data_IF_121874151841
#
_entry.id   IF_121874151841
#
_cell.length_a   1.000
_cell.length_b   1.000
_cell.length_c   1.000
_cell.angle_alpha   90.00
_cell.angle_beta   90.00
_cell.angle_gamma   90.00
#
_symmetry.space_group_name_H-M   'P 1'
#
loop_
_entity.id
_entity.type
_entity.pdbx_description
1 polymer ?
#
# COMPACT_ATOMS: atom_id res chain seq x y z
N UNK A 1 16.78 -16.67 -2.32
CA UNK A 1 15.28 -16.24 -2.63
C UNK A 1 14.30 -17.29 -2.12
N UNK A 2 13.08 -16.99 -1.11
CA UNK A 2 12.58 -18.14 -0.79
C UNK A 2 10.90 -17.74 -1.12
N UNK A 3 10.22 -18.98 -0.78
CA UNK A 3 9.13 -19.42 -1.64
C UNK A 3 7.47 -19.94 -1.15
N UNK A 4 6.71 -19.29 -1.09
CA UNK A 4 5.41 -20.09 0.00
C UNK A 4 4.69 -19.75 -1.56
N UNK A 5 4.00 -21.55 -0.59
CA UNK A 5 2.68 -21.94 -1.87
C UNK A 5 1.45 -21.36 -0.57
N UNK A 6 0.54 -20.40 -1.66
CA UNK A 6 -0.39 -20.00 -0.84
C UNK A 6 -1.63 -20.69 -1.36
N UNK A 7 -2.68 -20.30 -2.00
CA UNK A 7 -3.99 -20.24 -2.31
C UNK A 7 -3.72 -21.10 -3.85
N UNK A 8 -3.60 -22.73 -3.21
CA UNK A 8 -2.75 -23.14 -4.92
C UNK A 8 -4.01 -23.63 -5.47
N UNK A 9 -5.14 -24.10 -5.03
CA UNK A 9 -6.50 -24.84 -5.43
C UNK A 9 -7.50 -23.81 -5.77
N UNK A 10 -8.31 -24.63 -6.80
CA UNK A 10 -9.41 -22.91 -6.77
C UNK A 10 -10.42 -23.55 -5.23
N UNK A 11 -10.38 -24.42 -4.62
CA UNK A 11 -11.28 -24.54 -3.45
C UNK A 11 -10.19 -23.71 -2.56
N UNK A 12 -8.90 -23.80 -2.24
CA UNK A 12 -8.23 -22.69 -1.45
C UNK A 12 -8.22 -21.68 -1.83
N UNK A 13 -8.47 -21.15 -3.18
CA UNK A 13 -8.60 -19.59 -3.60
C UNK A 13 -9.78 -19.44 -2.93
N UNK A 14 -11.23 -19.96 -3.28
CA UNK A 14 -12.37 -19.49 -2.87
C UNK A 14 -12.71 -19.46 -1.38
N UNK A 15 -11.70 -20.46 -0.46
CA UNK A 15 -11.66 -20.34 0.95
C UNK A 15 -11.34 -18.62 1.33
N UNK A 16 -10.11 -18.30 0.91
CA UNK A 16 -9.13 -17.15 0.82
C UNK A 16 -10.07 -15.92 0.24
N UNK A 17 -11.40 -16.14 -0.26
CA UNK A 17 -12.08 -14.84 -0.86
C UNK A 17 -13.29 -15.07 0.21
N UNK A 18 -13.79 -16.05 0.54
CA UNK A 18 -14.95 -16.13 1.27
C UNK A 18 -14.71 -15.70 2.78
N UNK A 19 -13.42 -15.95 3.20
CA UNK A 19 -12.73 -15.25 4.73
C UNK A 19 -13.00 -13.78 4.49
N UNK A 20 -12.59 -13.19 3.27
CA UNK A 20 -12.63 -11.71 3.35
C UNK A 20 -14.12 -11.30 3.18
N UNK A 21 -14.84 -10.92 4.42
CA UNK A 21 -16.26 -10.39 4.32
C UNK A 21 -16.26 -8.68 3.92
N UNK A 22 -17.08 -7.89 4.03
CA UNK A 22 -16.97 -6.59 3.85
C UNK A 22 -16.84 -6.03 5.27
N UNK A 23 -17.13 -7.01 6.30
CA UNK A 23 -17.10 -6.37 7.90
C UNK A 23 -15.87 -6.29 8.13
N UNK A 24 -14.84 -7.79 7.41
CA UNK A 24 -13.60 -7.76 7.83
C UNK A 24 -12.53 -6.85 7.28
N UNK A 25 -12.87 -6.75 5.74
CA UNK A 25 -11.81 -5.66 5.66
C UNK A 25 -12.15 -4.65 6.08
N UNK A 26 -13.42 -4.08 6.43
CA UNK A 26 -13.35 -2.79 7.08
C UNK A 26 -12.67 -2.97 8.35
N UNK A 27 -12.30 -3.59 9.19
CA UNK A 27 -12.16 -3.80 10.51
C UNK A 27 -10.48 -4.18 10.41
N UNK A 28 -9.78 -4.41 9.25
CA UNK A 28 -8.54 -5.14 8.93
C UNK A 28 -7.82 -3.79 9.56
N UNK A 29 -6.33 -4.12 10.20
CA UNK A 29 -5.59 -2.89 10.88
C UNK A 29 -4.44 -2.49 10.20
N UNK A 30 -3.62 -1.61 10.26
CA UNK A 30 -2.98 -1.16 9.72
C UNK A 30 -1.47 -2.26 9.83
N UNK A 31 -1.04 -3.07 9.19
CA UNK A 31 0.12 -4.10 9.12
C UNK A 31 1.18 -3.86 10.38
N UNK A 32 1.65 -2.21 10.36
CA UNK A 32 2.03 -1.79 10.96
C UNK A 32 2.19 -2.08 12.61
N UNK A 33 0.97 -2.59 13.06
CA UNK A 33 0.36 -2.65 14.51
C UNK A 33 0.54 -4.33 14.26
N UNK A 34 1.55 -5.25 13.90
CA UNK A 34 1.29 -6.52 13.80
C UNK A 34 2.53 -6.38 15.36
N UNK A 35 3.15 -5.50 15.21
CA UNK A 35 3.87 -6.03 16.98
C UNK A 35 3.29 -5.82 18.05
N UNK A 36 2.31 -4.70 18.18
CA UNK A 36 1.73 -4.27 18.99
C UNK A 36 0.62 -6.14 19.43
N UNK A 37 0.01 -6.41 18.13
CA UNK A 37 -0.76 -7.14 18.30
C UNK A 37 -0.14 -8.56 18.71
N UNK A 38 1.16 -9.12 18.36
CA UNK A 38 1.75 -10.00 19.03
C UNK A 38 2.58 -9.92 20.02
N UNK A 39 2.56 -8.81 20.71
CA UNK A 39 3.54 -8.66 21.39
C UNK A 39 2.66 -9.07 22.91
N UNK A 40 1.44 -8.56 22.64
CA UNK A 40 0.63 -7.89 23.63
C UNK A 40 -0.21 -9.39 23.65
N UNK A 41 -0.17 -10.37 25.10
CA UNK A 41 -0.68 -11.16 25.66
C UNK A 41 -1.25 -9.90 26.71
N UNK A 42 -2.45 -9.08 26.30
CA UNK A 42 -2.86 -8.67 27.49
C UNK A 42 -3.56 -7.29 27.16
N UNK A 43 -3.25 -6.31 25.58
CA UNK A 43 -3.75 -5.13 25.47
C UNK A 43 -4.80 -5.12 24.66
N UNK A 44 -5.09 -6.24 23.96
CA UNK A 44 -6.78 -6.27 23.31
C UNK A 44 -7.41 -6.14 24.04
N UNK A 45 -7.54 -6.33 25.39
CA UNK A 45 -9.01 -5.87 26.50
C UNK A 45 -9.04 -4.72 26.60
N UNK A 46 -8.11 -4.01 26.13
CA UNK A 46 -8.39 -2.26 26.27
C UNK A 46 -8.85 -1.53 25.27
N UNK A 47 -8.43 -2.64 23.81
CA UNK A 47 -8.70 -1.90 22.25
C UNK A 47 -10.17 -2.19 22.05
N UNK A 48 -10.78 -3.09 23.00
CA UNK A 48 -12.52 -4.04 22.67
C UNK A 48 -13.51 -3.56 23.65
N UNK A 49 -12.48 -2.80 24.89
CA UNK A 49 -13.72 -1.77 25.81
C UNK A 49 -13.78 -0.34 25.50
N UNK A 50 -14.82 -0.30 25.54
CA UNK A 50 -15.85 1.43 25.06
C UNK A 50 -15.29 2.32 26.20
N UNK A 51 -14.01 2.28 26.62
CA UNK A 51 -14.03 2.99 27.24
C UNK A 51 -13.48 5.02 26.56
N UNK A 52 -14.35 5.77 26.62
CA UNK A 52 -14.40 7.09 26.53
C UNK A 52 -13.47 7.86 26.68
N UNK A 53 -12.53 8.07 26.46
CA UNK A 53 -11.78 9.51 27.32
C UNK A 53 -12.20 10.83 26.98
N UNK A 54 -12.24 11.36 28.31
CA UNK A 54 -12.98 12.92 28.77
C UNK A 54 -12.76 14.14 27.65
N UNK A 55 -13.84 14.55 27.81
CA UNK A 55 -14.49 16.11 27.08
C UNK A 55 -13.64 16.61 27.75
N UNK A 56 -12.82 17.57 26.63
CA UNK A 56 -12.49 18.61 26.98
C UNK A 56 -14.22 19.52 26.72
N UNK A 57 -14.16 20.19 27.81
CA UNK A 57 -15.10 21.27 27.65
C UNK A 57 -14.63 22.48 27.34
N UNK A 58 -15.01 23.20 26.38
CA UNK A 58 -14.49 24.67 25.70
C UNK A 58 -15.88 25.51 25.62
N UNK A 59 -16.08 26.54 26.51
CA UNK A 59 -16.86 27.86 26.55
C UNK A 59 -17.07 28.16 25.05
N UNK A 60 -18.60 28.36 25.07
CA UNK A 60 -18.99 28.86 23.98
C UNK A 60 -19.49 30.70 24.32
N UNK A 61 -18.97 31.67 23.55
CA UNK A 61 -18.85 32.86 23.65
C UNK A 61 -19.04 33.42 22.39
N UNK A 62 -20.49 33.59 21.95
CA UNK A 62 -21.10 34.26 20.22
C UNK A 62 -20.34 35.76 20.11
N UNK A 63 -20.33 35.78 18.66
CA UNK A 63 -20.49 36.92 18.35
C UNK A 63 -21.26 36.76 17.00
N UNK A 64 -22.14 37.98 16.77
CA UNK A 64 -22.74 37.42 15.74
C UNK A 64 -21.98 38.63 14.29
N UNK A 65 -22.31 37.69 12.95
CA UNK A 65 -21.53 38.77 11.65
C UNK A 65 -22.91 39.11 11.22
N UNK A 66 -22.57 40.40 9.94
CA UNK A 66 -23.91 40.26 9.88
C UNK A 66 -23.92 40.10 7.98
N UNK A 67 -25.25 39.84 7.65
CA UNK A 67 -25.48 38.76 6.67
C UNK A 67 -25.01 40.41 5.05
N UNK A 68 -24.47 39.71 4.00
CA UNK A 68 -24.12 40.17 3.04
C UNK A 68 -25.06 38.99 1.79
N UNK A 69 -25.65 39.62 0.75
CA UNK A 69 -26.69 39.07 -0.03
C UNK A 69 -25.33 38.66 -0.86
N UNK A 70 -25.39 37.39 -1.53
CA UNK A 70 -25.08 36.23 -2.75
C UNK A 70 -25.13 36.87 -3.74
N UNK A 71 -24.40 37.13 -4.89
CA UNK A 71 -24.80 37.37 -6.17
C UNK A 71 -24.20 36.07 -6.72
N UNK A 72 -25.23 34.79 -7.11
CA UNK A 72 -25.10 33.65 -7.62
C UNK A 72 -24.33 33.56 -9.02
N UNK A 73 -22.62 33.67 -8.76
CA UNK A 73 -22.22 33.48 -9.76
C UNK A 73 -22.26 32.22 -10.70
N UNK A 74 -22.82 31.75 -11.76
CA UNK A 74 -22.61 30.42 -12.47
C UNK A 74 -21.37 29.56 -12.51
N UNK A 75 -21.26 28.50 -11.73
CA UNK A 75 -19.92 27.64 -11.60
C UNK A 75 -19.22 27.46 -13.63
N UNK A 76 -18.09 28.36 -14.14
CA UNK A 76 -17.27 27.80 -14.69
C UNK A 76 -17.02 26.47 -14.50
N UNK A 77 -17.19 25.51 -14.96
CA UNK A 77 -16.35 23.99 -14.56
C UNK A 77 -15.02 24.35 -15.05
N UNK A 78 -14.48 24.79 -13.67
CA UNK A 78 -13.01 24.45 -13.38
C UNK A 78 -12.41 23.51 -13.83
N UNK A 79 -11.85 23.43 -15.00
CA UNK A 79 -10.59 22.25 -15.16
C UNK A 79 -10.17 21.40 -13.82
N UNK A 80 -9.83 20.51 -13.29
CA UNK A 80 -9.37 20.31 -12.02
C UNK A 80 -7.97 20.03 -12.45
N UNK A 81 -7.35 21.14 -11.51
CA UNK A 81 -6.13 21.22 -11.05
C UNK A 81 -5.15 20.39 -11.55
N UNK A 82 -3.97 19.97 -12.22
CA UNK A 82 -2.98 19.23 -12.32
C UNK A 82 -2.57 18.70 -11.31
N UNK A 83 -2.21 17.43 -10.89
CA UNK A 83 -1.46 16.69 -9.88
C UNK A 83 0.19 17.74 -9.34
N UNK A 84 -0.21 17.77 -8.16
CA UNK A 84 1.33 18.68 -7.72
C UNK A 84 2.89 17.43 -7.63
N UNK A 85 3.49 18.29 -8.21
CA UNK A 85 5.09 17.47 -8.14
C UNK A 85 5.84 17.55 -6.65
N UNK A 86 4.88 17.86 -6.04
CA UNK A 86 4.95 18.24 -4.55
C UNK A 86 4.24 18.13 -3.67
N UNK A 87 3.79 16.98 -2.79
CA UNK A 87 3.06 16.35 -1.82
C UNK A 87 3.43 15.90 -0.82
N UNK A 88 2.67 15.76 -0.02
CA UNK A 88 3.29 14.81 1.18
C UNK A 88 2.40 13.88 1.75
N UNK A 89 0.91 14.11 1.09
CA UNK A 89 -0.04 13.31 1.21
C UNK A 89 -1.17 13.73 0.31
N UNK A 90 -1.76 13.58 -0.34
CA UNK A 90 -2.51 13.77 -1.25
C UNK A 90 -3.63 12.97 -2.04
N UNK A 91 -5.16 12.84 -1.64
CA UNK A 91 -6.15 12.25 -2.20
C UNK A 91 -5.43 12.09 -4.07
N UNK A 92 -5.23 10.77 -4.30
CA UNK A 92 -5.05 10.42 -6.52
C UNK A 92 -6.24 10.71 -6.77
N UNK A 93 -6.87 12.02 -7.35
CA UNK A 93 -8.24 11.91 -7.95
C UNK A 93 -7.88 11.94 -9.49
N UNK A 94 -6.58 11.68 -10.36
CA UNK A 94 -6.94 11.59 -11.69
C UNK A 94 -6.83 10.73 -12.46
N UNK A 95 -7.32 9.64 -11.73
CA UNK A 95 -7.54 8.38 -12.21
C UNK A 95 -6.37 8.24 -13.32
N UNK A 96 -6.36 7.93 -14.44
CA UNK A 96 -4.94 7.05 -15.21
C UNK A 96 -4.98 5.17 -14.22
N UNK A 97 -3.67 5.04 -15.53
CA UNK A 97 -3.06 3.67 -15.02
C UNK A 97 -2.73 3.19 -13.49
N UNK A 98 -2.14 4.24 -12.97
CA UNK A 98 -1.86 3.73 -11.92
C UNK A 98 -3.46 3.50 -10.40
N UNK A 99 -4.45 4.21 -10.99
CA UNK A 99 -5.55 4.06 -10.29
C UNK A 99 -6.33 2.52 -10.23
N UNK A 100 -5.82 2.17 -11.49
CA UNK A 100 -5.98 0.78 -11.89
C UNK A 100 -4.88 -0.60 -11.23
N UNK A 101 -3.77 -0.11 -11.75
CA UNK A 101 -2.87 -0.76 -11.15
C UNK A 101 -2.07 -1.20 -9.97
N UNK A 102 -2.92 0.25 -8.77
CA UNK A 102 -2.13 0.11 -7.39
C UNK A 102 -3.80 -0.52 -6.67
N UNK A 103 -3.46 -0.92 -5.80
CA UNK A 103 -4.68 -1.45 -4.94
C UNK A 103 -4.31 -1.95 -3.22
N UNK A 104 -5.10 -2.09 -2.76
CA UNK A 104 -5.41 -2.55 -1.11
C UNK A 104 -5.22 -3.84 -1.46
N UNK A 105 -4.51 -4.15 -0.05
CA UNK A 105 -4.06 -5.70 0.15
C UNK A 105 -4.67 -6.22 1.16
N UNK A 106 -5.30 -7.27 1.40
CA UNK A 106 -5.96 -7.94 2.86
C UNK A 106 -4.97 -8.99 2.98
N UNK A 107 -4.62 -9.40 3.71
CA UNK A 107 -3.48 -10.24 4.78
C UNK A 107 -3.95 -10.97 6.20
N UNK A 108 -3.60 -11.60 6.55
CA UNK A 108 -3.71 -12.34 8.06
C UNK A 108 -2.56 -12.97 8.48
N UNK A 109 -1.99 -12.19 9.77
CA UNK A 109 -0.62 -12.57 10.53
C UNK A 109 -1.25 -12.97 12.51
N UNK A 110 -0.94 -13.67 12.37
CA UNK A 110 -1.06 -14.10 13.93
C UNK A 110 -1.83 -14.24 14.06
N UNK A 111 -2.92 -14.62 13.20
CA UNK A 111 -4.73 -14.67 13.29
C UNK A 111 -5.52 -12.87 13.58
N UNK A 112 -4.50 -12.29 12.66
CA UNK A 112 -5.13 -10.93 13.43
C UNK A 112 -5.11 -10.69 11.89
N UNK A 113 -6.17 -9.56 11.34
CA UNK A 113 -6.44 -9.11 9.83
C UNK A 113 -6.04 -7.77 9.74
N UNK A 114 -4.92 -7.85 8.86
CA UNK A 114 -4.54 -6.83 8.48
C UNK A 114 -4.66 -5.95 6.87
N UNK A 115 -3.91 -4.74 6.52
CA UNK A 115 -3.24 -3.84 5.06
C UNK A 115 -2.33 -3.76 4.72
N UNK A 116 -1.85 -3.88 3.39
CA UNK A 116 -0.99 -3.29 3.04
C UNK A 116 -1.69 -2.29 1.15
N UNK A 117 -0.84 -2.31 1.42
CA UNK A 117 -0.78 -1.79 -0.91
C UNK A 117 -0.27 -2.34 -1.96
N UNK A 118 -0.13 -2.75 -2.72
CA UNK A 118 0.45 -3.38 -3.91
C UNK A 118 0.36 -2.29 -5.43
N UNK A 119 1.14 -2.73 -6.47
CA UNK A 119 0.81 -2.18 -7.60
C UNK A 119 1.05 -3.68 -8.51
N UNK A 120 0.63 -3.78 -9.45
CA UNK A 120 0.75 -4.63 -10.66
C UNK A 120 1.81 -4.32 -11.83
N UNK A 121 2.91 -5.28 -11.90
CA UNK A 121 4.40 -5.67 -13.06
C UNK A 121 4.04 -6.35 -13.88
N UNK A 122 4.34 -5.28 -15.21
CA UNK A 122 4.43 -6.07 -16.19
C UNK A 122 5.27 -8.07 -16.02
N UNK A 123 4.62 -9.08 -16.74
CA UNK A 123 5.65 -10.32 -16.24
C UNK A 123 4.87 -11.34 -16.88
N UNK A 124 5.73 -12.12 -17.24
CA UNK A 124 5.52 -13.42 -17.85
C UNK A 124 3.84 -14.02 -17.83
N UNK A 125 3.92 -14.10 -16.62
CA UNK A 125 2.81 -14.54 -16.11
C UNK A 125 1.76 -13.95 -15.89
N UNK A 126 1.73 -12.45 -16.24
CA UNK A 126 0.35 -11.25 -16.42
C UNK A 126 -0.65 -11.46 -15.10
N UNK A 127 0.30 -11.74 -13.57
CA UNK A 127 -0.40 -12.06 -12.56
C UNK A 127 0.19 -11.43 -11.22
N UNK A 128 1.35 -11.34 -11.82
CA UNK A 128 2.52 -10.65 -10.74
C UNK A 128 1.91 -8.81 -10.06
N UNK A 129 1.96 -8.68 -8.95
CA UNK A 129 2.97 -7.74 -8.23
C UNK A 129 3.67 -7.70 -7.16
N UNK A 130 3.88 -6.48 -7.36
CA UNK A 130 4.91 -5.93 -5.94
C UNK A 130 4.34 -5.34 -4.87
N UNK A 131 4.92 -6.02 -3.56
CA UNK A 131 4.63 -5.11 -2.40
C UNK A 131 5.67 -5.27 -1.53
N UNK A 132 5.73 -4.80 -0.63
CA UNK A 132 6.58 -4.81 0.75
C UNK A 132 6.98 -6.10 1.64
N UNK A 133 7.79 -6.77 1.47
CA UNK A 133 8.37 -7.95 2.05
C UNK A 133 7.15 -8.22 3.61
N UNK A 134 7.00 -7.41 4.07
CA UNK A 134 6.26 -7.36 6.05
C UNK A 134 4.64 -7.59 5.00
N UNK A 135 4.47 -7.24 3.92
CA UNK A 135 2.75 -7.25 3.53
C UNK A 135 2.86 -8.71 3.12
N UNK A 136 3.79 -9.59 3.05
CA UNK A 136 3.76 -11.00 2.72
C UNK A 136 4.50 -12.06 3.63
N UNK A 137 5.46 -11.63 4.52
CA UNK A 137 6.23 -12.48 5.85
C UNK A 137 6.49 -11.50 6.66
N UNK A 138 6.20 -11.80 8.00
CA UNK A 138 6.67 -11.37 8.87
C UNK A 138 8.42 -11.48 9.17
N UNK A 139 9.18 -11.25 8.94
CA UNK A 139 10.80 -11.28 8.60
C UNK A 139 10.86 -12.99 9.05
N UNK A 140 11.39 -12.95 9.77
CA UNK A 140 11.98 -13.98 10.32
C UNK A 140 10.95 -15.31 10.69
N UNK A 141 9.70 -14.29 10.84
CA UNK A 141 8.31 -15.50 11.34
C UNK A 141 7.45 -16.21 10.05
N UNK A 142 5.98 -15.90 10.58
CA UNK A 142 5.26 -16.61 9.55
C UNK A 142 5.15 -15.56 8.18
N UNK A 143 4.48 -17.14 7.26
CA UNK A 143 4.07 -16.37 5.90
C UNK A 143 2.40 -16.01 6.11
N UNK A 144 2.12 -14.94 5.71
CA UNK A 144 1.08 -14.05 5.68
C UNK A 144 -0.21 -14.93 4.78
N UNK A 145 -1.07 -15.17 5.56
CA UNK A 145 -2.71 -16.09 4.99
C UNK A 145 -3.52 -15.49 4.84
N UNK A 146 -4.48 -15.98 3.83
CA UNK A 146 -5.88 -15.39 3.62
C UNK A 146 -5.29 -13.77 2.53
N UNK A 147 -4.31 -13.88 1.98
CA UNK A 147 -3.84 -12.77 1.23
C UNK A 147 -4.48 -12.48 -0.06
N UNK A 148 -4.92 -11.42 0.13
CA UNK A 148 -5.94 -10.97 -1.20
C UNK A 148 -5.53 -9.44 -1.69
N UNK A 149 -5.49 -9.38 -3.10
CA UNK A 149 -5.25 -8.16 -3.77
C UNK A 149 -6.66 -7.40 -4.73
N UNK A 150 -6.67 -5.71 -4.07
CA UNK A 150 -7.78 -5.39 -4.38
C UNK A 150 -7.39 -4.34 -5.05
N UNK A 151 -7.37 -4.41 -6.97
CA UNK A 151 -6.73 -2.94 -7.61
C UNK A 151 -7.99 -2.14 -7.50
N UNK A 152 -7.67 -0.73 -7.28
CA UNK A 152 -8.50 0.62 -7.66
C UNK A 152 -9.65 0.77 -6.42
N UNK A 153 -9.11 -0.35 -5.25
CA UNK A 153 -10.16 -0.30 -4.06
C UNK A 153 -10.41 1.00 -3.57
N UNK A 154 -12.25 1.30 -3.34
CA UNK A 154 -12.71 2.32 -3.14
C UNK A 154 -13.22 2.34 -2.18
N UNK A 155 -13.79 3.76 -1.26
CA UNK A 155 -14.63 4.21 -0.26
C UNK A 155 -16.09 2.53 -0.27
N UNK A 156 -16.60 2.31 0.71
CA UNK A 156 -17.28 1.60 1.22
C UNK A 156 -17.23 0.00 0.49
N UNK A 157 -15.62 -0.03 0.56
CA UNK A 157 -15.22 -1.62 0.15
C UNK A 157 -15.24 -2.24 -1.36
N UNK A 158 -15.46 -0.67 -2.37
CA UNK A 158 -15.80 -1.40 -3.77
C UNK A 158 -14.29 -1.68 -4.44
N UNK A 159 -14.74 -2.93 -5.01
CA UNK A 159 -13.68 -3.79 -5.81
C UNK A 159 -14.29 -3.88 -7.10
N UNK A 160 -13.78 -2.88 -7.61
CA UNK A 160 -14.26 -2.62 -9.14
C UNK A 160 -13.50 -3.09 -10.46
N UNK A 161 -12.59 -4.05 -10.46
CA UNK A 161 -11.84 -4.82 -10.91
C UNK A 161 -11.42 -6.39 -10.29
N UNK A 162 -12.41 -6.83 -9.59
CA UNK A 162 -12.36 -8.25 -8.73
C UNK A 162 -11.42 -8.09 -8.01
N UNK A 163 -11.15 -9.21 -7.22
CA UNK A 163 -10.14 -9.40 -6.01
C UNK A 163 -9.29 -10.58 -6.25
N UNK A 164 -7.84 -10.67 -6.31
CA UNK A 164 -7.03 -11.89 -6.59
C UNK A 164 -6.26 -11.99 -5.20
N UNK A 165 -6.48 -12.95 -4.68
CA UNK A 165 -5.71 -14.42 -4.17
C UNK A 165 -4.27 -14.66 -4.48
N UNK A 166 -3.54 -14.30 -3.24
CA UNK A 166 -2.09 -15.17 -4.11
C UNK A 166 -2.03 -16.54 -3.94
N UNK A 167 -1.42 -17.40 -5.20
CA UNK A 167 -1.17 -18.75 -5.01
C UNK A 167 0.04 -18.55 -4.76
N UNK A 168 1.10 -17.97 -5.18
CA UNK A 168 2.89 -18.26 -4.50
C UNK A 168 2.94 -16.91 -4.20
N UNK A 169 4.17 -16.81 -3.52
CA UNK A 169 4.65 -15.26 -2.51
C UNK A 169 5.86 -15.72 -2.66
N UNK A 170 6.91 -14.81 -2.50
CA UNK A 170 7.82 -14.04 -2.71
C UNK A 170 8.74 -13.49 -1.83
N UNK A 171 10.00 -13.59 -1.16
CA UNK A 171 10.55 -12.62 -0.71
C UNK A 171 12.29 -12.78 -0.96
N UNK A 172 13.34 -12.19 -0.68
CA UNK A 172 14.55 -12.18 -0.67
C UNK A 172 14.88 -12.73 0.52
N UNK A 173 15.94 -13.60 0.62
CA UNK A 173 16.61 -14.24 1.83
C UNK A 173 17.09 -13.74 3.52
N UNK A 174 17.28 -11.93 2.79
CA UNK A 174 18.00 -11.25 4.16
C UNK A 174 16.58 -10.87 4.56
N UNK A 175 15.37 -10.79 3.88
CA UNK A 175 14.48 -10.29 4.58
C UNK A 175 13.62 -11.35 5.32
N UNK A 176 13.58 -12.81 4.78
CA UNK A 176 13.03 -14.26 5.25
C UNK A 176 14.04 -14.28 6.17
N UNK A 177 15.29 -13.72 6.61
CA UNK A 177 15.62 -14.88 7.95
C UNK A 177 16.44 -13.54 9.03
N UNK A 178 15.85 -12.39 8.58
CA UNK A 178 16.39 -11.38 9.57
C UNK A 178 15.67 -10.01 9.55
N UNK A 179 14.89 -10.07 8.78
CA UNK A 179 13.80 -8.86 8.60
C UNK A 179 14.60 -7.83 8.17
N UNK A 180 15.70 -7.97 7.26
CA UNK A 180 16.65 -6.31 7.09
C UNK A 180 15.96 -6.00 6.04
N UNK A 181 15.72 -4.71 6.32
CA UNK A 181 14.64 -3.98 5.68
C UNK A 181 15.38 -3.13 4.00
N UNK A 182 16.58 -3.29 4.05
CA UNK A 182 17.11 -3.08 2.38
C UNK A 182 16.64 -4.03 1.56
N UNK A 183 15.74 -4.79 2.24
CA UNK A 183 15.42 -6.26 1.10
C UNK A 183 13.59 -6.74 1.68
N UNK A 184 12.86 -5.19 2.16
CA UNK A 184 11.61 -5.34 2.47
C UNK A 184 10.50 -5.08 1.05
N UNK A 185 11.11 -6.15 0.29
CA UNK A 185 10.18 -6.29 -0.97
C UNK A 185 9.65 -7.88 -1.10
N UNK A 186 8.34 -8.11 -1.14
CA UNK A 186 7.96 -8.57 -1.91
C UNK A 186 7.58 -9.16 -3.07
N UNK A 187 7.12 -10.28 -3.76
CA UNK A 187 6.37 -10.23 -5.50
C UNK A 187 5.07 -11.41 -5.06
N UNK A 188 4.05 -11.25 -5.08
CA UNK A 188 2.89 -12.43 -5.45
C UNK A 188 2.12 -12.77 -6.65
N UNK A 189 2.91 -13.96 -6.58
CA UNK A 189 2.01 -14.35 -8.10
C UNK A 189 0.41 -14.53 -7.82
N UNK A 190 -0.47 -14.35 -7.92
CA UNK A 190 -2.18 -13.90 -7.91
C UNK A 190 -2.86 -14.82 -8.95
N UNK A 191 -3.25 -15.64 -8.29
CA UNK A 191 -4.91 -16.41 -9.11
C UNK A 191 -5.19 -15.52 -9.58
N UNK A 192 -5.82 -16.03 -10.97
CA UNK A 192 -6.69 -15.08 -11.70
C UNK A 192 -8.67 -15.19 -11.24
N UNK A 193 -8.68 -14.18 -11.08
CA UNK A 193 -10.68 -13.45 -10.39
C UNK A 193 -11.56 -13.64 -11.54
N UNK A 194 -12.43 -14.69 -11.42
CA UNK A 194 -13.48 -14.75 -12.70
C UNK A 194 -12.71 -15.05 -13.91
N UNK A 195 -11.76 -16.25 -13.54
CA UNK A 195 -10.85 -16.72 -15.16
C UNK A 195 -9.96 -15.78 -15.84
N UNK A 196 -9.78 -14.55 -15.49
CA UNK A 196 -9.16 -14.11 -15.70
C UNK A 196 -7.54 -13.15 -14.91
N UNK A 197 -6.59 -12.83 -16.31
CA UNK A 197 -5.82 -12.10 -15.21
C UNK A 197 -5.49 -11.16 -14.68
N UNK A 198 -4.79 -10.41 -13.85
CA UNK A 198 -5.19 -9.57 -13.39
C UNK A 198 -4.60 -8.44 -14.37
N UNK A 199 -3.36 -8.80 -15.14
CA UNK A 199 -2.84 -7.90 -16.15
C UNK A 199 -3.60 -7.52 -17.23
N UNK A 200 -4.14 -8.19 -17.94
CA UNK A 200 -5.03 -8.42 -18.47
C UNK A 200 -6.73 -7.65 -18.45
N UNK A 201 -7.02 -7.30 -17.19
CA UNK A 201 -7.75 -6.15 -16.23
C UNK A 201 -7.64 -5.20 -16.01
N UNK A 202 -6.23 -4.60 -15.20
CA UNK A 202 -6.31 -3.37 -14.71
C UNK A 202 -5.30 -2.73 -15.80
N UNK A 203 -4.24 -3.68 -16.45
CA UNK A 203 -2.70 -3.25 -16.71
C UNK A 203 -1.63 -3.71 -16.16
N UNK A 204 -0.41 -2.73 -16.10
CA UNK A 204 0.75 -3.12 -15.59
C UNK A 204 1.31 -1.67 -15.68
N UNK A 205 2.29 -1.42 -14.71
CA UNK A 205 3.14 -0.52 -14.68
C UNK A 205 4.43 -1.45 -14.96
N UNK A 206 5.59 -0.36 -15.59
CA UNK A 206 7.03 -0.72 -15.90
C UNK A 206 7.40 -0.82 -14.07
N UNK A 207 8.84 -1.67 -14.28
CA UNK A 207 9.57 -1.69 -13.10
C UNK A 207 10.97 -1.51 -13.55
N UNK A 208 11.98 -1.18 -12.38
CA UNK A 208 13.30 -1.01 -13.13
C UNK A 208 14.03 -1.49 -12.03
N UNK A 209 15.07 -1.78 -11.94
CA UNK A 209 16.02 -2.42 -11.02
C UNK A 209 17.57 -1.58 -11.29
N UNK A 210 18.10 -1.29 -10.26
CA UNK A 210 19.81 -0.86 -10.63
C UNK A 210 19.53 0.82 -10.78
N UNK A 211 18.43 0.92 -11.00
CA UNK A 211 18.04 2.72 -11.39
C UNK A 211 19.01 3.50 -10.50
N UNK A 212 19.18 4.40 -11.20
CA UNK A 212 19.61 5.38 -10.28
C UNK A 212 18.89 6.10 -8.87
N UNK A 213 19.86 6.58 -8.12
CA UNK A 213 19.31 7.16 -6.72
C UNK A 213 18.93 8.61 -7.06
N UNK A 214 17.76 8.75 -6.51
CA UNK A 214 17.60 10.19 -6.33
C UNK A 214 16.70 10.75 -7.02
N UNK A 215 16.65 12.13 -7.30
CA UNK A 215 15.60 12.79 -8.40
C UNK A 215 13.93 12.56 -7.77
N UNK A 216 12.95 12.84 -9.02
CA UNK A 216 11.63 13.27 -8.58
C UNK A 216 10.76 11.60 -8.76
N UNK A 217 10.19 11.34 -7.39
CA UNK A 217 9.41 9.92 -7.43
C UNK A 217 8.45 10.85 -6.81
N UNK A 218 7.08 9.67 -6.81
CA UNK A 218 5.87 9.97 -6.78
C UNK A 218 5.60 8.38 -6.05
N UNK A 219 4.87 8.47 -4.47
CA UNK A 219 4.95 7.16 -4.21
C UNK A 219 3.46 7.10 -3.84
N UNK A 220 2.42 5.95 -4.41
CA UNK A 220 1.11 5.60 -4.10
C UNK A 220 0.85 4.59 -2.43
N UNK A 221 -0.28 4.59 -2.50
CA UNK A 221 -0.79 3.83 -1.34
C UNK A 221 -2.58 4.01 -0.78
N UNK A 222 -2.75 3.36 0.14
CA UNK A 222 -3.72 3.36 0.82
C UNK A 222 -3.77 3.18 2.34
N UNK A 223 -3.22 4.32 2.50
CA UNK A 223 -3.09 4.43 3.93
C UNK A 223 -4.38 4.58 4.90
N UNK A 224 -4.13 3.44 6.38
CA UNK A 224 -5.30 3.46 7.07
C UNK A 224 -5.64 3.46 7.95
N UNK A 225 -4.18 4.46 8.88
CA UNK A 225 -4.22 4.87 10.16
C UNK A 225 -5.22 6.81 10.02
N UNK A 226 -5.63 7.47 11.04
CA UNK A 226 -5.92 8.58 10.75
C UNK A 226 -4.93 9.60 10.53
N UNK A 227 -5.29 10.87 9.78
CA UNK A 227 -6.73 10.79 9.31
C UNK A 227 -6.95 9.88 8.05
N UNK A 228 -6.60 9.20 7.66
CA UNK A 228 -6.91 8.18 6.09
C UNK A 228 -7.57 6.85 7.19
N UNK A 229 -8.74 6.66 6.03
CA UNK A 229 -9.40 5.31 6.68
C UNK A 229 -9.27 4.19 5.34
N UNK A 230 -8.09 4.59 4.76
CA UNK A 230 -7.79 3.40 3.42
C UNK A 230 -8.99 3.20 2.62
N UNK A 231 -10.17 4.18 2.32
CA UNK A 231 -10.56 4.04 1.63
C UNK A 231 -10.43 4.38 -0.31
N UNK A 232 -9.17 5.17 0.05
CA UNK A 232 -8.68 5.73 -1.32
C UNK A 232 -7.51 5.77 -1.50
N UNK A 233 -6.63 6.01 -2.48
CA UNK A 233 -5.35 6.26 -3.14
C UNK A 233 -4.52 7.36 -2.68
N UNK A 234 -3.76 7.55 -2.18
CA UNK A 234 -3.14 8.62 -1.70
C UNK A 234 -2.14 8.82 -1.93
N UNK A 235 -1.05 9.84 -2.70
CA UNK A 235 0.11 9.93 -3.11
C UNK A 235 0.92 10.95 -2.28
N UNK A 236 1.77 10.69 -2.58
CA UNK A 236 3.48 11.51 -2.07
C UNK A 236 4.21 12.21 -3.31
N UNK A 237 4.22 13.13 -3.36
CA UNK A 237 5.38 13.46 -4.34
C UNK A 237 6.49 14.10 -4.07
N UNK A 238 7.85 14.31 -4.71
CA UNK A 238 9.14 14.73 -4.24
C UNK A 238 10.02 14.59 -4.11
N UNK A 239 11.29 15.06 -4.24
CA UNK A 239 12.81 14.58 -4.61
C UNK A 239 13.18 13.08 -4.03
N UNK A 240 13.65 12.51 -4.25
CA UNK A 240 14.00 11.11 -3.10
C UNK A 240 15.60 11.64 -2.44
N UNK A 241 15.79 11.51 -1.27
CA UNK A 241 17.21 11.77 -0.17
C UNK A 241 17.60 10.05 -0.21
N UNK A 242 18.71 10.26 0.46
CA UNK A 242 19.72 8.97 1.27
C UNK A 242 18.69 9.43 2.57
N UNK A 243 18.34 7.99 2.91
CA UNK A 243 18.73 7.81 4.69
C UNK A 243 19.66 8.53 5.29
N UNK A 244 19.39 9.42 5.96
CA UNK A 244 20.55 10.00 6.87
C UNK A 244 20.76 9.46 7.59
N UNK A 245 20.35 8.56 8.41
CA UNK A 245 20.49 7.52 9.78
C UNK A 245 22.16 6.27 8.87
N UNK A 246 22.03 6.11 7.92
CA UNK A 246 22.74 5.31 7.49
C UNK A 246 22.74 3.96 7.75
N UNK A 247 21.48 3.45 8.16
CA UNK A 247 21.08 2.12 9.23
C UNK A 247 20.56 1.28 7.78
N UNK A 248 20.12 2.07 6.72
CA UNK A 248 19.83 1.09 5.78
C UNK A 248 20.09 1.99 4.04
N UNK A 249 20.40 1.03 2.94
CA UNK A 249 20.88 2.15 1.79
C UNK A 249 19.54 2.46 1.07
N UNK A 250 18.94 2.34 2.10
CA UNK A 250 17.16 3.03 1.15
C UNK A 250 16.97 4.67 0.89
N UNK A 251 15.78 4.82 0.57
CA UNK A 251 15.48 6.40 0.32
C UNK A 251 14.75 7.07 0.68
N UNK A 252 14.70 8.09 1.08
CA UNK A 252 13.44 8.60 1.80
C UNK A 252 12.58 9.79 0.66
N UNK A 253 11.56 9.59 0.65
CA UNK A 253 9.99 10.11 -0.05
C UNK A 253 9.71 11.28 1.25
N UNK A 254 9.47 12.25 1.43
CA UNK A 254 8.50 13.02 1.67
C UNK A 254 7.19 12.48 1.68
N UNK A 255 6.69 12.45 3.07
CA UNK A 255 5.25 11.54 2.64
C UNK A 255 4.72 11.44 3.90
N UNK A 256 3.64 11.87 4.26
CA UNK A 256 3.05 11.91 5.73
C UNK A 256 1.84 10.46 5.66
N UNK A 257 2.07 10.04 4.56
CA UNK A 257 1.03 8.31 4.19
C UNK A 257 1.11 7.86 5.77
N UNK A 258 0.37 6.99 6.57
CA UNK A 258 0.55 6.35 7.59
C UNK A 258 0.26 5.11 6.86
N UNK A 259 0.40 4.05 8.35
CA UNK A 259 0.17 2.49 8.46
C UNK A 259 -0.64 2.03 7.02
N UNK A 260 -0.79 0.95 6.67
CA UNK A 260 -1.50 0.59 5.36
C UNK A 260 -1.00 1.18 4.06
N UNK A 261 -0.50 2.28 4.00
CA UNK A 261 0.41 2.73 2.79
C UNK A 261 1.71 1.69 2.39
N UNK A 262 2.24 0.91 3.17
CA UNK A 262 3.60 0.06 2.83
C UNK A 262 2.81 -1.31 1.52
N UNK A 263 3.83 -1.47 0.83
CA UNK A 263 4.15 -2.13 -0.57
C UNK A 263 3.58 -0.96 -1.46
N UNK A 264 2.95 -0.13 -1.51
CA UNK A 264 2.65 0.91 -2.46
C UNK A 264 3.80 1.48 -2.89
N UNK A 265 3.22 1.34 -4.70
CA UNK A 265 4.60 1.81 -5.41
C UNK A 265 5.19 3.09 -5.50
N UNK A 266 6.57 3.57 -6.01
CA UNK A 266 7.13 4.19 -6.11
C UNK A 266 7.64 4.31 -7.08
N UNK A 267 7.23 5.35 -8.28
CA UNK A 267 7.18 5.97 -9.24
C UNK A 267 8.36 6.59 -9.96
N UNK A 268 9.35 6.68 -10.52
CA UNK A 268 10.05 7.51 -11.30
C UNK A 268 9.42 7.70 -13.03
N UNK A 269 9.95 8.62 -13.86
CA UNK A 269 9.20 8.91 -14.72
C UNK A 269 7.92 9.02 -14.41
N UNK A 270 6.94 9.35 -13.63
CA UNK A 270 5.38 9.39 -13.60
C UNK A 270 4.80 10.27 -14.74
N UNK A 271 3.84 9.87 -15.22
CA UNK A 271 2.89 10.21 -16.12
C UNK A 271 1.67 10.90 -15.47
N UNK A 272 1.60 12.33 -14.88
CA UNK A 272 0.40 11.92 -14.35
C UNK A 272 -1.23 12.07 -15.01
N UNK A 273 -0.67 12.75 -16.45
CA UNK A 273 -2.16 12.53 -16.94
C UNK A 273 -2.70 11.20 -17.66
N UNK A 274 -1.50 10.13 -18.01
CA UNK A 274 -1.87 9.02 -18.46
C UNK A 274 -1.65 8.12 -17.13
N UNK A 275 -1.37 8.48 -15.60
CA UNK A 275 -0.80 7.70 -15.02
C UNK A 275 0.30 6.90 -14.89
N UNK A 276 1.33 5.82 -15.97
CA UNK A 276 2.03 5.49 -16.29
C UNK A 276 2.80 6.32 -15.58
N UNK A 277 4.27 5.10 -15.17
CA UNK A 277 5.16 5.31 -15.06
C UNK A 277 6.26 4.33 -14.46
N UNK A 278 7.74 4.13 -14.03
CA UNK A 278 8.36 3.08 -13.74
C UNK A 278 8.28 2.71 -12.26
N UNK A 279 8.00 1.78 -11.87
CA UNK A 279 8.34 1.30 -10.01
C UNK A 279 9.60 1.35 -10.15
N UNK A 280 10.53 2.08 -8.79
CA UNK A 280 11.79 1.76 -8.51
C UNK A 280 12.10 1.69 -6.84
N UNK A 281 10.98 1.73 -6.32
CA UNK A 281 10.88 1.15 -4.85
C UNK A 281 9.30 1.29 -4.24
N UNK A 282 8.97 1.02 -3.26
CA UNK A 282 7.84 1.07 -2.69
C UNK A 282 7.99 1.63 -0.93
N UNK A 283 6.76 2.17 -0.66
CA UNK A 283 6.51 2.25 0.85
C UNK A 283 6.96 1.18 1.81
N UNK A 284 7.74 1.45 2.44
CA UNK A 284 8.30 -0.04 3.42
C UNK A 284 8.25 0.68 5.04
N UNK A 285 8.67 1.53 5.61
CA UNK A 285 9.12 2.02 6.79
C UNK A 285 9.12 3.31 6.66
N UNK A 286 8.64 3.81 8.06
CA UNK A 286 9.10 5.02 9.16
C UNK A 286 9.84 4.78 10.26
N UNK A 287 11.29 5.78 10.62
CA UNK A 287 11.94 5.83 11.42
C UNK A 287 10.68 6.37 12.91
N UNK A 288 10.87 6.14 13.78
CA UNK A 288 10.32 6.36 14.96
C UNK A 288 10.20 7.91 15.17
N UNK A 289 10.98 8.51 15.34
CA UNK A 289 11.65 10.13 15.40
C UNK A 289 11.65 10.86 14.24
N UNK A 290 10.96 9.73 13.18
CA UNK A 290 10.37 10.84 11.41
C UNK A 290 9.36 10.60 11.35
N UNK A 291 8.44 11.00 11.33
CA UNK A 291 7.24 10.73 10.83
C UNK A 291 6.66 11.24 9.44
N UNK A 292 7.02 12.36 8.91
CA UNK A 292 7.62 13.02 7.60
C UNK A 292 8.31 12.64 6.20
N UNK A 293 8.98 11.49 6.61
CA UNK A 293 9.61 10.87 5.62
C UNK A 293 9.21 9.20 5.71
N UNK A 294 8.74 8.80 4.15
CA UNK A 294 8.49 7.23 4.50
C UNK A 294 9.81 6.70 3.32
N UNK A 295 10.52 5.52 3.54
CA UNK A 295 11.76 5.10 3.20
C UNK A 295 11.12 3.80 2.72
N UNK A 296 12.14 3.95 1.43
CA UNK A 296 12.01 3.02 0.25
C UNK A 296 13.18 2.38 -0.04
N UNK A 297 13.08 0.59 -0.14
CA UNK A 297 14.10 -0.19 -0.46
C UNK A 297 14.79 0.39 -1.96
N UNK A 298 16.00 0.38 -1.43
CA UNK A 298 16.58 0.06 -3.09
C UNK A 298 16.28 -0.89 -3.82
N UNK A 299 15.92 -0.92 -5.12
CA UNK A 299 15.63 -2.20 -5.98
C UNK A 299 17.03 -2.65 -6.67
N UNK A 300 18.03 -3.36 -5.98
CA UNK A 300 18.85 -3.92 -6.44
C UNK A 300 18.66 -5.74 -7.62
N UNK A 301 19.94 -5.86 -7.37
CA UNK A 301 19.87 -7.45 -8.02
C UNK A 301 19.30 -8.36 -7.06
N UNK A 302 19.18 -8.36 -6.04
CA UNK A 302 18.13 -9.17 -5.18
C UNK A 302 16.57 -9.04 -5.41
N UNK A 303 16.05 -7.52 -5.84
CA UNK A 303 14.88 -7.06 -6.08
C UNK A 303 14.58 -7.85 -7.79
N UNK A 304 15.20 -7.98 -8.02
CA UNK A 304 15.88 -8.21 -10.08
C UNK A 304 15.64 -10.37 -9.83
N UNK A 305 16.60 -10.43 -9.53
CA UNK A 305 16.07 -11.54 -9.23
C UNK A 305 15.28 -12.55 -8.62
N UNK A 306 14.29 -11.81 -7.61
CA UNK A 306 12.75 -12.29 -7.22
C UNK A 306 11.84 -11.91 -7.96
N UNK A 307 11.64 -10.39 -8.63
CA UNK A 307 11.16 -10.47 -10.22
C UNK A 307 11.42 -11.32 -11.46
N UNK A 308 12.00 -11.97 -11.63
CA UNK A 308 12.76 -12.93 -12.45
C UNK A 308 11.86 -14.14 -11.82
N UNK A 309 12.27 -14.55 -10.84
CA UNK A 309 11.66 -15.83 -10.34
C UNK A 309 10.10 -15.72 -10.34
N UNK A 310 8.94 -14.76 -9.67
CA UNK A 310 7.74 -14.29 -9.12
C UNK A 310 7.27 -13.81 -10.92
N UNK A 311 8.00 -13.69 -11.97
CA UNK A 311 7.54 -13.64 -13.24
C UNK A 311 7.00 -14.56 -14.25
N UNK A 312 7.50 -15.42 -13.93
CA UNK A 312 7.31 -16.71 -14.67
C UNK A 312 6.29 -18.18 -13.75
N UNK A 313 5.86 -17.77 -12.53
CA UNK A 313 5.29 -18.36 -11.40
C UNK A 313 3.43 -18.38 -11.40
#
# INVERSE_FOLDING_TARGET
>A
MVEHVAARTPADQQRVLDYWTPQRMAKALPIELLGLVTSGKGLLSDLTGGRVLPALTGQTAGQAVPGRTARTAVPRHHAAAAPSASTVGTRWGSGGLVARTTGRVFLTVAGADFVCSASTVKSANKDLVVTAGHCVKDGAGEWAANWTFVPGYGSGGKAPFGQYTARRMFVPDPWSRSGDDNYDVGMVALATSRGRHVADVVGTQEIAFNAPRGGQAYGFGYPADPPYDGGHLVYCAGRLRNDPHGQTRDQGLGCAMTAGSSGGPWMTTFNAATGRGTITSLSSFKYSDDQRTMYGPYFGDAAKALYTMAGRA
#
